data_IF_984741044158
#
_entry.id   IF_984741044158
#
_cell.length_a   1.000
_cell.length_b   1.000
_cell.length_c   1.000
_cell.angle_alpha   90.00
_cell.angle_beta   90.00
_cell.angle_gamma   90.00
#
_symmetry.space_group_name_H-M   'P 1'
#
loop_
_entity.id
_entity.type
_entity.pdbx_description
1 polymer ?
#
# COMPACT_ATOMS: atom_id res chain seq x y z
N UNK A 1 20.64 -16.05 6.99
CA UNK A 1 19.26 -15.90 7.76
C UNK A 1 18.49 -14.58 6.86
N UNK A 2 17.48 -14.95 6.63
CA UNK A 2 16.50 -13.33 5.65
C UNK A 2 15.93 -12.52 7.03
N UNK A 3 16.06 -11.49 7.21
CA UNK A 3 15.29 -10.29 7.44
C UNK A 3 14.55 -9.36 6.86
N UNK A 4 13.24 -8.91 7.81
CA UNK A 4 12.55 -8.38 7.17
C UNK A 4 12.77 -6.46 7.38
N UNK A 5 12.94 -5.31 6.49
CA UNK A 5 13.39 -4.40 6.37
C UNK A 5 12.50 -3.16 5.79
N UNK A 6 12.53 -2.38 6.44
CA UNK A 6 12.00 -1.03 5.85
C UNK A 6 12.59 -0.07 5.59
N UNK A 7 12.40 0.54 4.24
CA UNK A 7 12.66 1.37 3.37
C UNK A 7 11.73 2.30 3.92
N UNK A 8 12.28 3.75 4.51
CA UNK A 8 11.13 5.24 4.95
C UNK A 8 12.15 5.98 3.11
N UNK A 9 10.57 6.49 2.95
CA UNK A 9 11.18 7.20 2.07
C UNK A 9 9.80 9.30 1.99
N UNK A 10 10.45 9.70 2.38
CA UNK A 10 9.68 11.22 2.57
C UNK A 10 9.60 11.29 1.13
N UNK A 11 8.10 11.61 1.33
CA UNK A 11 7.21 12.42 0.19
C UNK A 11 6.31 13.85 0.33
N UNK A 12 6.66 14.92 0.17
CA UNK A 12 5.54 15.91 -0.07
C UNK A 12 4.77 15.40 -0.56
N UNK A 13 3.19 15.62 0.60
CA UNK A 13 1.81 15.59 -0.03
C UNK A 13 0.79 16.61 0.51
N UNK A 14 -0.07 17.54 0.29
CA UNK A 14 -0.80 18.31 1.21
C UNK A 14 -1.45 17.53 2.54
N UNK A 15 -2.15 16.51 2.47
CA UNK A 15 -2.68 15.54 2.77
C UNK A 15 -2.40 14.32 3.06
N UNK A 16 -3.27 13.29 4.14
CA UNK A 16 -2.82 12.16 4.17
C UNK A 16 -3.47 11.60 2.89
N UNK A 17 -4.74 11.27 2.68
CA UNK A 17 -5.20 10.96 1.20
C UNK A 17 -4.75 11.04 -0.12
N UNK A 18 -3.51 12.14 0.14
CA UNK A 18 -2.76 12.54 -1.20
C UNK A 18 -1.44 11.97 -1.26
N UNK A 19 -0.89 11.31 -0.18
CA UNK A 19 0.57 10.69 0.29
C UNK A 19 0.06 9.34 0.28
N UNK A 20 -1.32 8.67 0.22
CA UNK A 20 -1.75 7.26 0.19
C UNK A 20 -1.85 7.41 -1.45
N UNK A 21 -2.29 8.08 -1.98
CA UNK A 21 -2.09 8.02 -3.40
C UNK A 21 -0.98 7.68 -4.11
N UNK A 22 -0.30 8.45 -3.56
CA UNK A 22 1.25 8.71 -3.83
C UNK A 22 1.96 7.51 -3.87
N UNK A 23 1.70 6.58 -2.66
CA UNK A 23 1.93 5.59 -2.07
C UNK A 23 1.73 4.28 -2.84
N UNK A 24 0.46 4.46 -3.60
CA UNK A 24 -0.03 3.08 -3.73
C UNK A 24 0.93 3.50 -5.26
N UNK A 25 1.23 4.73 -5.97
CA UNK A 25 1.93 4.95 -7.38
C UNK A 25 2.81 3.86 -7.10
N UNK A 26 3.80 4.64 -5.94
CA UNK A 26 5.03 3.53 -5.51
C UNK A 26 5.25 2.25 -5.65
N UNK A 27 4.03 1.58 -4.33
CA UNK A 27 4.24 0.41 -4.39
C UNK A 27 3.93 -0.24 -5.69
N UNK A 28 3.30 0.11 -6.28
CA UNK A 28 2.82 -0.22 -7.66
C UNK A 28 4.01 -0.60 -8.82
N UNK A 29 4.72 0.42 -9.01
CA UNK A 29 5.82 0.49 -9.80
C UNK A 29 6.84 -0.04 -8.74
N UNK A 30 7.21 -0.21 -7.38
CA UNK A 30 8.03 -1.25 -6.58
C UNK A 30 7.99 -2.93 -7.10
N UNK A 31 6.76 -3.14 -7.63
CA UNK A 31 6.47 -4.62 -8.37
C UNK A 31 7.44 -5.29 -8.79
N UNK A 32 8.36 -4.47 -9.97
CA UNK A 32 9.33 -4.86 -10.38
C UNK A 32 10.21 -5.15 -9.51
N UNK A 33 10.50 -5.55 -8.19
CA UNK A 33 11.41 -5.89 -7.59
C UNK A 33 10.70 -6.67 -6.78
N UNK A 34 11.12 -8.19 -6.70
CA UNK A 34 10.73 -8.91 -6.18
C UNK A 34 11.34 -9.14 -4.41
N UNK A 35 12.07 -8.40 -4.30
CA UNK A 35 12.29 -8.43 -2.71
C UNK A 35 11.43 -7.42 -2.09
N UNK A 36 10.26 -6.88 -2.67
CA UNK A 36 9.20 -5.90 -2.19
C UNK A 36 7.85 -6.27 -2.24
N UNK A 37 7.14 -6.22 -1.17
CA UNK A 37 5.36 -6.56 -0.66
C UNK A 37 5.36 -5.49 -0.52
N UNK A 38 4.87 -4.33 -2.21
CA UNK A 38 3.79 -3.75 -2.59
C UNK A 38 1.93 -3.58 -1.31
N UNK A 39 1.60 -5.01 -0.98
CA UNK A 39 0.66 -4.57 -1.01
C UNK A 39 0.67 -5.03 1.10
N UNK A 40 1.77 -4.72 1.71
CA UNK A 40 2.29 -3.96 2.92
C UNK A 40 2.60 -2.51 3.14
N UNK A 41 2.72 -2.18 1.99
CA UNK A 41 2.70 -0.96 1.84
C UNK A 41 1.58 0.28 3.26
N UNK A 42 2.52 1.37 3.47
CA UNK A 42 1.84 1.57 4.68
C UNK A 42 2.65 3.59 4.50
N UNK A 43 1.77 4.64 5.07
CA UNK A 43 2.08 5.79 4.99
C UNK A 43 1.74 5.91 6.60
N UNK A 44 3.12 7.19 7.07
CA UNK A 44 2.49 7.93 8.45
C UNK A 44 3.39 9.32 7.78
N UNK A 45 3.06 10.02 8.90
CA UNK A 45 3.27 11.21 9.03
C UNK A 45 4.79 11.38 9.26
N UNK A 46 5.50 12.06 8.88
CA UNK A 46 7.18 11.98 9.36
C UNK A 46 7.50 11.83 10.95
N UNK A 47 7.14 13.00 11.77
CA UNK A 47 7.33 13.24 13.14
C UNK A 47 6.10 11.86 13.85
N UNK A 48 5.28 11.18 13.65
CA UNK A 48 4.85 10.11 13.95
C UNK A 48 4.70 8.57 13.05
N UNK A 49 6.44 8.35 12.96
CA UNK A 49 5.63 7.06 11.81
C UNK A 49 5.18 5.66 12.94
N UNK A 50 4.72 5.94 13.87
CA UNK A 50 4.56 4.60 14.77
C UNK A 50 3.05 4.53 13.97
N UNK A 51 2.33 5.24 13.81
CA UNK A 51 0.82 5.52 12.76
C UNK A 51 0.97 5.58 11.38
N UNK A 52 0.25 4.31 11.45
CA UNK A 52 1.01 3.37 9.91
C UNK A 52 -0.82 3.39 9.27
N UNK A 53 -0.72 3.51 8.40
CA UNK A 53 -2.04 4.13 7.58
C UNK A 53 -1.77 2.84 6.46
N UNK A 54 -2.39 2.39 5.99
CA UNK A 54 -2.42 1.23 4.99
C UNK A 54 -3.48 2.24 3.74
N UNK A 55 -2.36 1.77 2.81
CA UNK A 55 -2.68 2.55 1.21
C UNK A 55 -3.32 1.07 0.16
N UNK A 56 -3.15 -0.03 1.07
CA UNK A 56 -3.95 -0.82 0.18
C UNK A 56 -5.15 -2.02 0.66
N UNK A 57 -6.29 -2.10 0.54
CA UNK A 57 -7.00 -3.01 0.99
C UNK A 57 -6.21 -4.72 1.36
N UNK A 58 -6.34 -4.97 2.73
CA UNK A 58 -5.78 -6.07 3.10
C UNK A 58 -6.31 -7.42 3.37
N UNK A 59 -7.55 -7.08 2.83
CA UNK A 59 -8.39 -8.46 3.29
C UNK A 59 -7.94 -9.45 2.40
N UNK A 60 -7.60 -10.58 2.70
CA UNK A 60 -8.07 -11.93 1.89
C UNK A 60 -8.91 -12.38 1.27
N UNK A 61 -9.16 -12.48 0.00
CA UNK A 61 -9.77 -13.13 -0.85
C UNK A 61 -9.58 -14.46 -1.14
N UNK A 62 -10.62 -15.34 -1.84
CA UNK A 62 -10.47 -16.83 -2.10
C UNK A 62 -8.89 -16.81 -3.04
N UNK A 63 -8.66 -17.72 -2.48
CA UNK A 63 -7.26 -18.31 -3.34
C UNK A 63 -5.99 -17.83 -2.38
N UNK A 64 -6.20 -16.95 -1.20
CA UNK A 64 -5.27 -16.59 -0.54
C UNK A 64 -4.70 -15.27 -0.65
N UNK A 65 -4.90 -14.36 -1.50
CA UNK A 65 -4.31 -13.26 -2.76
C UNK A 65 -4.92 -12.09 -1.43
N UNK A 66 -4.10 -10.84 -1.23
CA UNK A 66 -4.73 -10.02 -0.43
C UNK A 66 -5.40 -9.13 -1.82
N UNK A 67 -6.39 -7.92 -1.87
CA UNK A 67 -7.24 -7.10 -2.51
C UNK A 67 -5.77 -6.15 -3.19
N UNK A 68 -6.20 -5.49 -3.75
CA UNK A 68 -5.74 -4.63 -4.69
C UNK A 68 -6.07 -3.35 -4.80
N UNK A 69 -7.40 -3.06 -4.50
CA UNK A 69 -8.15 -1.82 -3.95
C UNK A 69 -7.63 -1.06 -2.94
N UNK A 70 -8.05 0.47 -2.58
CA UNK A 70 -7.73 1.47 -1.40
C UNK A 70 -8.02 0.71 -0.51
N UNK A 71 -7.16 1.04 0.47
CA UNK A 71 -7.87 1.09 2.21
C UNK A 71 -9.24 1.42 2.13
N UNK A 72 -10.13 1.33 2.70
CA UNK A 72 -11.69 1.61 2.79
C UNK A 72 -12.66 1.98 1.43
N UNK A 73 -12.16 0.94 0.44
CA UNK A 73 -12.77 0.51 -0.78
C UNK A 73 -14.38 0.15 -0.38
N UNK A 74 -15.12 0.88 -1.17
CA UNK A 74 -16.59 0.53 -1.27
C UNK A 74 -16.33 -1.00 -2.33
N UNK A 75 -17.89 -1.78 -1.82
CA UNK A 75 -17.53 -2.92 -2.87
C UNK A 75 -16.68 -3.94 -2.91
N UNK A 76 -17.42 -5.13 -3.57
CA UNK A 76 -16.27 -6.50 -3.20
C UNK A 76 -14.56 -6.04 -3.41
N UNK A 77 -14.09 -6.62 -2.73
CA UNK A 77 -12.57 -6.87 -3.19
C UNK A 77 -12.15 -7.74 -4.60
N UNK A 78 -11.02 -6.75 -4.88
CA UNK A 78 -10.68 -7.07 -6.18
C UNK A 78 -8.92 -7.19 -6.49
N UNK A 79 -8.15 -7.55 -7.60
CA UNK A 79 -7.00 -7.49 -7.64
C UNK A 79 -6.57 -6.47 -8.63
N UNK A 80 -7.95 -6.35 -9.50
CA UNK A 80 -7.56 -5.06 -10.37
C UNK A 80 -8.56 -3.96 -10.29
N UNK A 81 -8.21 -2.92 -10.92
CA UNK A 81 -9.36 -1.61 -10.76
C UNK A 81 -10.28 -2.11 -12.06
N UNK A 82 -10.90 -2.88 -11.95
CA UNK A 82 -11.86 -2.80 -13.34
C UNK A 82 -11.99 -1.30 -13.45
N UNK A 83 -11.53 -1.49 -14.94
CA UNK A 83 -12.03 0.08 -15.88
C UNK A 83 -13.15 -0.18 -16.08
N UNK A 84 -13.82 0.88 -15.17
CA UNK A 84 -15.19 1.29 -16.10
C UNK A 84 -15.41 2.32 -17.17
#
# INVERSE_FOLDING_TARGET
>A
MTGRWVVHLPVVAPDLPSAQRLARVVARWAVVLPQTDPGETTVSAEDEQGVRHRVFCDLRMPGGRRCLLRADHDGPCARRLVRR
#
